data_IF_124580156269
#
_entry.id   IF_124580156269
#
_cell.length_a   1.000
_cell.length_b   1.000
_cell.length_c   1.000
_cell.angle_alpha   90.00
_cell.angle_beta   90.00
_cell.angle_gamma   90.00
#
_symmetry.space_group_name_H-M   'P 1'
#
loop_
_entity.id
_entity.type
_entity.pdbx_description
1 polymer ?
#
# COMPACT_ATOMS: atom_id res chain seq x y z
N UNK A 1 -7.82 2.88 -15.31
CA UNK A 1 -8.12 1.34 -14.50
C UNK A 1 -9.55 0.93 -14.17
N UNK A 2 -10.52 -0.03 -13.80
CA UNK A 2 -11.39 -0.23 -13.31
C UNK A 2 -11.00 -1.17 -11.79
N UNK A 3 -11.50 -0.38 -10.64
CA UNK A 3 -12.09 -1.25 -9.57
C UNK A 3 -12.59 -2.53 -9.80
N UNK A 4 -12.23 -3.68 -9.81
CA UNK A 4 -13.37 -4.87 -10.28
C UNK A 4 -14.23 -5.39 -8.87
N UNK A 5 -13.39 -6.09 -8.30
CA UNK A 5 -13.73 -6.46 -6.65
C UNK A 5 -12.86 -5.87 -5.55
N UNK A 6 -13.44 -6.00 -4.17
CA UNK A 6 -12.88 -4.97 -3.20
C UNK A 6 -13.21 -6.46 -2.12
N UNK A 7 -12.25 -6.84 -1.04
CA UNK A 7 -12.62 -7.39 -0.02
C UNK A 7 -11.95 -6.81 1.01
N UNK A 8 -13.03 -7.05 2.30
CA UNK A 8 -12.57 -6.29 3.70
C UNK A 8 -11.91 -7.36 4.53
N UNK A 9 -11.18 -7.28 4.94
CA UNK A 9 -10.76 -7.90 6.43
C UNK A 9 -10.58 -7.33 7.52
N UNK A 10 -11.15 -7.40 8.67
CA UNK A 10 -11.18 -7.28 10.26
C UNK A 10 -11.88 -6.00 9.88
N UNK A 11 -13.08 -5.55 8.98
CA UNK A 11 -13.58 -4.41 9.00
C UNK A 11 -12.70 -3.65 8.11
N UNK A 12 -11.48 -3.98 7.45
CA UNK A 12 -10.62 -3.04 7.06
C UNK A 12 -11.65 -1.81 6.35
N UNK A 13 -12.03 -1.77 5.40
CA UNK A 13 -13.23 -1.10 4.62
C UNK A 13 -13.90 -0.40 5.25
N UNK A 14 -14.48 -0.23 6.48
CA UNK A 14 -15.27 0.53 7.72
C UNK A 14 -14.36 1.31 8.43
N UNK A 15 -13.07 1.03 8.44
CA UNK A 15 -12.55 2.14 8.87
C UNK A 15 -12.01 2.58 7.80
N UNK A 16 -11.24 2.61 6.89
CA UNK A 16 -11.51 2.88 5.93
C UNK A 16 -12.40 4.47 5.30
N UNK A 17 -13.85 3.85 5.39
CA UNK A 17 -15.08 5.36 5.26
C UNK A 17 -15.51 6.23 6.43
N UNK A 18 -13.94 5.83 7.83
CA UNK A 18 -14.56 6.39 8.81
C UNK A 18 -13.93 7.96 8.21
N UNK A 19 -14.81 9.18 9.25
CA UNK A 19 -14.20 10.17 8.74
C UNK A 19 -12.42 10.73 8.58
N UNK A 20 -12.11 10.47 10.09
CA UNK A 20 -10.59 10.16 9.65
C UNK A 20 -9.72 9.79 8.46
N UNK A 21 -10.01 8.51 7.59
CA UNK A 21 -9.52 8.08 6.63
C UNK A 21 -10.73 8.20 5.50
N UNK A 22 -11.39 8.47 5.09
CA UNK A 22 -12.10 8.77 4.13
C UNK A 22 -11.94 9.47 3.00
N UNK A 23 -11.06 10.52 3.24
CA UNK A 23 -10.65 11.33 2.25
C UNK A 23 -9.43 11.36 1.60
N UNK A 24 -8.33 10.60 2.49
CA UNK A 24 -7.09 10.06 1.64
C UNK A 24 -7.65 8.81 1.09
N UNK A 25 -8.29 7.77 1.47
CA UNK A 25 -9.04 6.74 0.75
C UNK A 25 -9.75 7.19 -0.82
N UNK A 26 -10.74 8.17 -0.52
CA UNK A 26 -10.81 8.43 -1.56
C UNK A 26 -10.08 9.36 -2.57
N UNK A 27 -9.60 9.93 -2.33
CA UNK A 27 -8.21 10.60 -3.34
C UNK A 27 -6.64 9.16 -4.11
N UNK A 28 -6.99 7.90 -3.28
CA UNK A 28 -6.20 6.77 -3.50
C UNK A 28 -7.01 6.18 -4.73
N UNK A 29 -8.48 5.93 -4.24
CA UNK A 29 -9.13 5.06 -4.90
C UNK A 29 -9.39 6.08 -6.46
N UNK A 30 -9.38 7.37 -6.55
CA UNK A 30 -9.76 7.98 -7.90
C UNK A 30 -8.28 8.07 -8.38
N UNK A 31 -6.81 7.88 -7.94
CA UNK A 31 -5.53 7.91 -8.52
C UNK A 31 -5.56 6.34 -9.11
N UNK A 32 -5.97 5.20 -8.31
CA UNK A 32 -6.15 3.79 -8.65
C UNK A 32 -7.25 3.73 -10.05
N UNK A 33 -8.14 4.36 -9.45
CA UNK A 33 -9.22 4.25 -11.12
C UNK A 33 -8.44 5.35 -12.24
N UNK A 34 -7.23 6.40 -12.13
CA UNK A 34 -6.99 6.74 -13.14
C UNK A 34 -5.25 5.93 -13.30
N UNK A 35 -5.07 4.85 -13.72
CA UNK A 35 -3.96 4.15 -13.82
C UNK A 35 -3.87 3.67 -14.77
N UNK A 36 -3.00 3.90 -15.47
CA UNK A 36 -2.86 3.33 -17.04
C UNK A 36 -2.28 1.96 -17.21
N UNK A 37 -2.77 0.59 -17.75
CA UNK A 37 -2.33 -0.66 -18.31
C UNK A 37 -1.25 -0.17 -19.28
N UNK A 38 0.38 -0.03 -19.14
CA UNK A 38 0.95 -0.09 -19.81
C UNK A 38 1.47 -1.34 -20.49
N UNK A 39 1.95 -1.21 -21.90
CA UNK A 39 2.20 -2.26 -22.43
C UNK A 39 3.72 -2.55 -21.94
N UNK A 40 4.63 -3.76 -22.33
CA UNK A 40 5.68 -3.81 -21.58
C UNK A 40 6.79 -3.79 -23.48
N UNK A 41 7.87 -3.25 -23.41
CA UNK A 41 8.84 -3.65 -24.81
C UNK A 41 9.26 -4.87 -24.54
N UNK A 42 8.98 -5.60 -23.52
CA UNK A 42 9.78 -7.04 -23.53
C UNK A 42 9.14 -8.04 -23.44
N UNK A 43 8.29 -8.36 -25.11
CA UNK A 43 8.04 -9.76 -25.07
C UNK A 43 8.95 -10.81 -24.54
N UNK A 44 8.84 -11.66 -23.21
CA UNK A 44 9.60 -12.89 -23.28
C UNK A 44 8.99 -13.40 -24.25
N UNK A 45 10.21 -14.12 -25.01
CA UNK A 45 10.28 -15.08 -26.13
C UNK A 45 9.51 -16.68 -25.53
N UNK A 46 9.23 -16.38 -23.90
CA UNK A 46 8.84 -17.68 -23.53
C UNK A 46 7.45 -18.11 -23.10
N UNK A 47 6.70 -16.62 -23.11
CA UNK A 47 5.22 -17.08 -23.00
C UNK A 47 4.60 -16.01 -23.83
N UNK A 48 3.37 -16.17 -24.15
CA UNK A 48 2.67 -15.23 -24.59
C UNK A 48 1.61 -14.40 -23.56
N UNK A 49 2.20 -14.50 -22.23
CA UNK A 49 2.14 -13.63 -21.03
C UNK A 49 2.97 -12.78 -21.05
N UNK A 50 2.84 -11.83 -19.79
CA UNK A 50 3.78 -10.52 -20.16
C UNK A 50 3.87 -9.38 -21.06
N UNK A 51 2.38 -9.54 -21.22
CA UNK A 51 2.16 -7.95 -22.39
C UNK A 51 2.14 -6.52 -21.45
N UNK A 52 1.71 -6.72 -19.89
CA UNK A 52 1.87 -5.27 -19.26
C UNK A 52 3.26 -5.03 -18.21
N UNK A 53 3.38 -3.90 -18.46
CA UNK A 53 4.95 -3.40 -17.57
C UNK A 53 4.21 -2.89 -16.29
N UNK A 54 4.54 -3.99 -14.98
CA UNK A 54 4.31 -3.59 -14.21
C UNK A 54 5.18 -2.28 -13.31
N UNK A 55 6.28 -2.33 -13.93
CA UNK A 55 7.68 -1.39 -13.34
C UNK A 55 6.97 0.19 -14.03
N UNK A 56 6.25 0.53 -15.77
CA UNK A 56 5.62 1.45 -15.70
C UNK A 56 4.44 1.90 -15.14
N UNK A 57 3.65 0.93 -14.52
CA UNK A 57 2.03 1.66 -13.52
C UNK A 57 2.81 1.49 -12.24
N UNK A 58 3.89 1.04 -11.81
CA UNK A 58 4.65 1.48 -10.63
C UNK A 58 5.08 3.44 -10.96
N UNK A 59 6.06 3.37 -11.45
CA UNK A 59 6.37 4.83 -11.89
C UNK A 59 5.25 5.75 -12.21
N UNK A 60 4.08 5.42 -12.51
CA UNK A 60 2.48 6.37 -12.50
C UNK A 60 2.27 7.09 -11.73
N UNK A 61 2.41 5.65 -10.60
CA UNK A 61 1.34 5.91 -8.83
C UNK A 61 2.69 6.79 -8.27
N UNK A 62 3.91 6.31 -8.29
CA UNK A 62 4.75 7.22 -7.65
C UNK A 62 4.82 8.78 -8.07
N UNK A 63 4.47 9.12 -9.30
CA UNK A 63 4.18 10.27 -9.47
C UNK A 63 3.05 10.74 -9.28
N UNK A 64 1.76 10.37 -9.07
CA UNK A 64 0.90 10.80 -8.89
C UNK A 64 0.15 10.50 -6.92
N UNK A 65 1.10 9.60 -6.60
CA UNK A 65 0.51 9.63 -5.18
C UNK A 65 1.93 10.58 -4.64
N UNK A 66 2.98 10.65 -4.33
CA UNK A 66 4.26 11.00 -3.95
C UNK A 66 4.77 12.65 -4.65
N UNK A 67 4.72 12.63 -6.37
CA UNK A 67 5.25 13.63 -6.61
C UNK A 67 3.58 15.07 -6.80
N UNK A 68 2.79 14.49 -7.31
CA UNK A 68 1.52 15.32 -7.27
C UNK A 68 0.80 15.76 -5.90
N UNK A 69 0.68 14.61 -5.31
CA UNK A 69 0.03 14.55 -3.83
C UNK A 69 0.98 14.06 -2.96
N UNK A 70 0.75 14.39 -1.98
CA UNK A 70 1.56 14.24 -0.46
C UNK A 70 1.69 12.86 -0.01
N UNK A 71 1.85 11.89 -0.37
CA UNK A 71 2.02 10.37 0.23
C UNK A 71 3.48 10.13 0.57
N UNK A 72 3.63 9.36 1.47
CA UNK A 72 5.12 9.20 1.66
C UNK A 72 5.61 8.43 0.60
N UNK A 73 6.83 8.11 0.05
CA UNK A 73 7.10 7.02 -0.61
C UNK A 73 8.30 6.45 0.08
N UNK A 74 8.18 4.96 0.43
CA UNK A 74 8.78 4.33 0.70
C UNK A 74 9.13 4.18 2.28
N UNK A 75 7.91 4.90 2.97
CA UNK A 75 8.49 4.99 4.36
C UNK A 75 9.24 3.95 5.02
N UNK A 76 10.00 4.05 5.73
CA UNK A 76 10.95 3.22 6.76
C UNK A 76 9.25 2.49 7.68
N UNK A 77 9.50 1.37 7.58
CA UNK A 77 8.33 0.65 8.95
C UNK A 77 9.24 0.47 10.19
N UNK A 78 10.53 -0.16 10.08
CA UNK A 78 10.86 -0.24 11.57
C UNK A 78 11.97 1.11 11.55
N UNK A 79 11.97 1.75 12.27
CA UNK A 79 13.47 3.03 12.54
C UNK A 79 14.21 1.85 13.39
N UNK A 80 15.75 2.83 12.88
CA UNK A 80 16.75 2.33 13.57
C UNK A 80 16.91 2.37 15.27
N UNK A 81 17.80 0.96 15.81
CA UNK A 81 17.86 1.19 16.74
C UNK A 81 18.75 1.70 17.69
N UNK A 82 18.46 3.18 18.28
CA UNK A 82 19.08 4.20 18.94
C UNK A 82 20.27 3.37 19.56
N UNK A 83 20.11 2.51 20.04
CA UNK A 83 21.49 1.86 20.95
C UNK A 83 22.36 0.99 20.05
N UNK A 84 21.97 0.46 18.93
CA UNK A 84 22.52 -0.32 18.14
C UNK A 84 22.13 0.35 16.17
N UNK A 85 22.83 1.30 16.30
CA UNK A 85 22.91 2.32 14.67
C UNK A 85 23.22 1.73 13.77
N UNK A 86 24.22 0.50 13.63
CA UNK A 86 24.58 -0.24 12.28
C UNK A 86 23.17 -0.89 11.83
N UNK A 87 22.83 -1.44 13.29
CA UNK A 87 21.22 -2.68 13.10
C UNK A 87 20.25 -1.85 12.50
N UNK A 88 20.06 -1.28 10.78
CA UNK A 88 18.57 -1.00 10.70
C UNK A 88 18.45 -1.81 9.80
N UNK A 89 16.65 -1.76 9.72
CA UNK A 89 16.00 -2.31 8.66
C UNK A 89 15.98 -1.59 7.64
N UNK A 90 15.54 -2.20 6.62
CA UNK A 90 15.43 -1.42 5.26
C UNK A 90 13.74 -2.22 4.91
N UNK A 91 12.83 -2.64 5.63
CA UNK A 91 11.48 -3.09 5.49
C UNK A 91 10.80 -1.38 5.46
N UNK A 92 10.23 -1.36 4.30
CA UNK A 92 9.61 -0.37 3.64
C UNK A 92 7.94 -0.66 3.24
N UNK A 93 7.47 0.17 3.43
CA UNK A 93 6.19 0.12 2.99
C UNK A 93 5.87 0.77 1.39
N UNK A 94 5.05 0.15 0.23
CA UNK A 94 5.29 1.17 -1.00
C UNK A 94 4.30 2.34 -0.56
N UNK A 95 3.51 2.97 -0.34
CA UNK A 95 2.83 4.14 0.27
C UNK A 95 2.26 4.45 1.09
N UNK A 96 2.51 5.89 2.23
CA UNK A 96 1.65 5.74 3.49
C UNK A 96 0.95 7.39 3.33
N UNK A 97 -0.13 7.87 3.94
CA UNK A 97 -0.80 8.50 3.70
C UNK A 97 -1.67 8.45 5.24
N UNK A 98 -1.90 9.63 5.98
CA UNK A 98 -2.89 8.97 7.32
C UNK A 98 -3.12 7.93 7.70
N UNK A 99 -1.66 7.48 8.23
CA UNK A 99 -1.70 6.17 8.84
C UNK A 99 -2.58 4.87 8.06
N UNK A 100 -2.87 5.31 6.68
CA UNK A 100 -3.15 4.30 5.52
C UNK A 100 -2.01 3.72 5.30
N UNK A 101 -1.39 2.65 4.84
CA UNK A 101 -0.81 1.98 4.52
C UNK A 101 -0.87 1.42 3.31
N UNK A 102 -0.30 1.35 1.81
CA UNK A 102 -0.70 0.68 1.04
C UNK A 102 0.36 -0.18 0.01
N UNK A 103 0.13 -1.03 -0.11
CA UNK A 103 1.47 -1.93 -0.78
C UNK A 103 0.53 -2.87 -2.73
N UNK A 104 0.95 -2.46 -3.16
CA UNK A 104 0.59 -2.38 -4.92
C UNK A 104 1.37 -3.24 -5.15
N UNK A 105 1.13 -4.59 -5.95
CA UNK A 105 1.72 -6.51 -5.73
C UNK A 105 1.30 -6.54 -7.65
N UNK A 106 1.86 -5.99 -8.17
CA UNK A 106 1.66 -6.82 -9.60
C UNK A 106 2.71 -7.22 -9.92
N UNK A 107 3.35 -7.93 -8.66
CA UNK A 107 4.63 -9.09 -9.21
C UNK A 107 3.82 -10.60 -8.61
N UNK A 108 5.50 -11.31 -8.32
CA UNK A 108 5.51 -12.74 -7.70
C UNK A 108 4.68 -12.71 -6.32
N UNK A 109 3.47 -13.94 -6.72
CA UNK A 109 2.44 -13.84 -5.30
C UNK A 109 2.82 -14.01 -3.93
N UNK A 110 4.47 -14.54 -3.87
CA UNK A 110 5.06 -14.49 -2.66
C UNK A 110 5.39 -13.26 -1.81
N UNK A 111 5.01 -12.29 -3.18
CA UNK A 111 5.74 -11.08 -2.47
C UNK A 111 4.43 -10.31 -1.43
N UNK A 112 3.05 -10.64 -2.17
CA UNK A 112 2.10 -10.78 -1.57
C UNK A 112 1.68 -11.04 0.03
N UNK A 113 2.46 -12.18 0.18
CA UNK A 113 1.86 -12.50 1.71
C UNK A 113 3.27 -11.74 2.50
N UNK A 114 4.60 -11.28 1.93
CA UNK A 114 5.36 -10.29 2.64
C UNK A 114 4.93 -9.21 2.83
N UNK A 115 3.82 -8.61 1.83
CA UNK A 115 3.19 -7.54 2.13
C UNK A 115 2.55 -7.22 2.90
N UNK A 116 0.99 -8.10 3.00
CA UNK A 116 0.73 -8.35 4.81
C UNK A 116 1.35 -8.69 5.68
N UNK A 117 2.06 -9.38 5.68
CA UNK A 117 3.01 -9.38 7.17
C UNK A 117 4.28 -8.06 7.36
N UNK A 118 4.68 -7.20 5.98
CA UNK A 118 4.73 -5.72 6.19
C UNK A 118 3.75 -5.07 7.56
N UNK A 119 2.21 -4.84 6.90
CA UNK A 119 1.11 -4.16 7.05
C UNK A 119 1.24 -4.63 8.31
N UNK A 120 1.10 -5.68 8.92
CA UNK A 120 0.99 -6.54 10.69
C UNK A 120 1.99 -5.56 11.26
N UNK A 121 3.66 -5.86 10.86
CA UNK A 121 4.53 -5.09 11.48
C UNK A 121 4.33 -3.40 11.80
N UNK A 122 3.90 -2.52 10.58
CA UNK A 122 3.45 -1.36 10.81
C UNK A 122 2.61 -1.16 11.89
N UNK A 123 1.66 -1.71 12.07
CA UNK A 123 0.50 -1.62 12.70
C UNK A 123 0.41 -1.98 14.29
N UNK A 124 1.22 -2.65 13.92
CA UNK A 124 2.06 -3.70 15.62
C UNK A 124 2.71 -2.13 16.30
N UNK A 125 3.53 -1.60 15.27
CA UNK A 125 4.38 -0.30 15.58
C UNK A 125 3.60 1.07 15.54
N UNK A 126 2.87 1.31 15.44
CA UNK A 126 1.67 2.13 15.40
C UNK A 126 1.85 3.23 14.33
N UNK A 127 2.09 2.78 12.88
CA UNK A 127 2.45 3.56 11.89
C UNK A 127 1.92 3.63 10.86
N UNK A 128 0.55 2.62 10.94
CA UNK A 128 -0.71 2.61 10.25
C UNK A 128 -1.97 2.09 11.11
N UNK A 129 -3.15 2.30 10.73
CA UNK A 129 -4.16 1.95 11.81
C UNK A 129 -4.95 0.81 10.89
N UNK A 130 -4.53 0.93 9.38
CA UNK A 130 -5.47 -0.24 8.20
C UNK A 130 -4.59 -0.15 6.98
N UNK A 131 -4.71 -1.37 6.40
CA UNK A 131 -3.68 -1.22 5.27
C UNK A 131 -4.37 -1.31 3.88
N UNK A 132 -3.77 -1.27 2.84
CA UNK A 132 -4.89 -1.65 1.12
C UNK A 132 -3.82 -2.39 0.52
N UNK A 133 -4.00 -3.65 0.04
CA UNK A 133 -3.68 -4.21 -0.47
C UNK A 133 -4.06 -4.56 -2.16
N UNK A 134 -3.13 -3.35 -2.96
CA UNK A 134 -3.80 -3.78 -4.43
C UNK A 134 -3.25 -4.85 -5.38
N UNK A 135 -4.00 -5.72 -5.73
CA UNK A 135 -3.54 -6.56 -6.86
C UNK A 135 -4.16 -7.17 -8.05
N UNK A 136 -3.88 -7.79 -8.92
CA UNK A 136 -4.49 -7.88 -10.39
C UNK A 136 -6.17 -8.76 -10.11
N UNK A 137 -6.82 -9.06 -10.75
CA UNK A 137 -7.53 -10.32 -10.64
C UNK A 137 -7.11 -11.04 -11.42
N UNK A 138 -6.85 -12.54 -11.50
CA UNK A 138 -6.68 -13.87 -12.17
C UNK A 138 -6.78 -13.44 -13.56
N UNK A 139 -7.73 -12.66 -14.08
CA UNK A 139 -7.67 -12.62 -15.56
C UNK A 139 -6.68 -11.65 -16.04
N UNK A 140 -6.27 -11.01 -15.41
CA UNK A 140 -5.68 -9.22 -15.47
C UNK A 140 -4.08 -10.08 -15.43
N UNK A 141 -3.96 -10.63 -13.92
CA UNK A 141 -2.43 -11.39 -13.46
C UNK A 141 -2.14 -12.24 -14.84
N UNK A 142 -2.94 -12.95 -15.51
CA UNK A 142 -2.33 -13.56 -16.67
C UNK A 142 -1.98 -13.53 -17.61
N UNK A 143 -2.26 -11.92 -17.71
CA UNK A 143 -1.52 -11.40 -19.37
C UNK A 143 -0.41 -9.95 -18.54
N UNK A 144 -0.35 -9.98 -17.58
CA UNK A 144 0.42 -9.26 -16.90
C UNK A 144 2.05 -10.43 -16.44
N UNK A 145 2.15 -11.70 -16.11
CA UNK A 145 3.24 -12.00 -16.22
C UNK A 145 3.42 -13.67 -15.73
N UNK A 146 4.06 -14.41 -15.46
CA UNK A 146 3.63 -15.57 -14.76
C UNK A 146 3.95 -15.66 -12.91
N UNK A 147 3.14 -16.38 -12.25
CA UNK A 147 3.08 -16.31 -10.80
C UNK A 147 2.62 -15.33 -10.26
N UNK A 148 2.44 -14.05 -10.94
CA UNK A 148 0.82 -12.93 -10.32
C UNK A 148 0.02 -13.03 -9.08
N UNK A 149 0.58 -12.31 -8.19
CA UNK A 149 -0.35 -12.09 -6.95
C UNK A 149 -1.57 -11.67 -7.74
N UNK A 150 -2.75 -12.38 -7.32
CA UNK A 150 -4.03 -12.16 -7.53
C UNK A 150 -5.14 -11.84 -6.80
N UNK A 151 -6.28 -11.27 -6.78
CA UNK A 151 -7.41 -11.14 -5.93
C UNK A 151 -7.74 -11.97 -5.06
N UNK A 152 -8.32 -13.23 -6.47
CA UNK A 152 -9.03 -14.26 -5.79
C UNK A 152 -8.07 -15.50 -5.20
N UNK A 153 -7.06 -15.16 -5.36
CA UNK A 153 -6.02 -16.22 -4.29
C UNK A 153 -5.44 -15.52 -3.19
N UNK A 154 -5.42 -14.09 -3.43
CA UNK A 154 -5.56 -13.30 -1.68
C UNK A 154 -6.62 -13.13 -0.93
N UNK A 155 -8.41 -13.37 -1.54
CA UNK A 155 -8.90 -13.36 -0.33
C UNK A 155 -9.11 -14.94 0.10
N UNK A 156 -8.53 -15.98 -0.77
CA UNK A 156 -8.88 -17.21 -0.16
C UNK A 156 -8.11 -17.69 0.82
N UNK A 157 -6.79 -17.09 0.69
CA UNK A 157 -5.75 -17.08 1.31
C UNK A 157 -6.13 -16.27 2.76
N UNK A 158 -6.62 -14.99 2.79
CA UNK A 158 -7.05 -14.72 4.43
C UNK A 158 -8.68 -15.03 4.74
N UNK A 159 -9.06 -15.42 4.07
CA UNK A 159 -10.24 -15.96 4.72
C UNK A 159 -9.97 -17.07 5.73
N UNK A 160 -9.04 -17.89 5.11
CA UNK A 160 -8.06 -18.71 5.85
C UNK A 160 -7.26 -18.54 6.95
N UNK A 161 -6.92 -17.18 6.94
CA UNK A 161 -5.81 -16.78 8.19
C UNK A 161 -6.92 -15.76 8.87
N UNK A 162 -7.74 -16.02 8.91
CA UNK A 162 -8.87 -15.00 9.82
C UNK A 162 -8.50 -14.96 11.52
N UNK A 163 -8.04 -16.22 12.28
CA UNK A 163 -7.75 -16.05 13.56
C UNK A 163 -6.40 -15.94 14.02
N UNK A 164 -5.27 -15.79 13.01
CA UNK A 164 -3.95 -15.69 12.59
C UNK A 164 -3.14 -13.97 12.15
N UNK A 165 -4.27 -14.12 11.62
CA UNK A 165 -4.17 -12.24 10.67
C UNK A 165 -5.39 -11.40 11.48
N UNK A 166 -4.61 -10.85 12.24
CA UNK A 166 -5.25 -9.79 13.21
C UNK A 166 -5.32 -8.15 12.39
N UNK A 167 -4.97 -8.00 11.58
CA UNK A 167 -4.40 -6.82 10.55
C UNK A 167 -5.86 -6.55 10.10
N UNK A 168 -6.71 -5.37 10.19
CA UNK A 168 -7.64 -4.57 9.44
C UNK A 168 -6.93 -4.12 7.84
N UNK A 169 -7.52 -4.81 6.82
CA UNK A 169 -6.98 -4.71 5.78
C UNK A 169 -8.24 -4.80 4.64
N UNK A 170 -7.93 -4.19 3.48
CA UNK A 170 -8.62 -4.29 2.23
C UNK A 170 -7.65 -4.54 1.21
N UNK A 171 -8.30 -5.61 0.25
CA UNK A 171 -8.15 -6.38 -0.82
C UNK A 171 -8.71 -5.82 -1.81
N UNK A 172 -7.90 -4.73 -2.78
CA UNK A 172 -8.27 -4.33 -4.15
C UNK A 172 -8.08 -5.36 -5.52
N UNK A 173 -9.08 -5.51 -6.04
CA UNK A 173 -8.68 -6.25 -7.51
C UNK A 173 -8.67 -5.34 -8.55
N UNK A 174 -7.96 -5.11 -9.25
CA UNK A 174 -7.71 -4.40 -10.25
C UNK A 174 -8.07 -4.78 -11.73
N UNK A 175 -8.35 -3.94 -12.99
CA UNK A 175 -8.32 -4.57 -14.22
C UNK A 175 -8.57 -3.49 -15.11
N UNK A 176 -7.85 -3.47 -16.26
CA UNK A 176 -7.96 -2.37 -17.41
C UNK A 176 -9.52 -2.32 -17.58
N UNK A 177 -10.09 -1.46 -17.98
CA UNK A 177 -11.08 -0.22 -18.28
C UNK A 177 -11.64 -1.32 -19.95
N UNK A 178 -10.65 -1.35 -20.64
CA UNK A 178 -11.27 -2.16 -22.02
C UNK A 178 -9.91 -3.14 -21.76
N UNK A 179 -10.05 -4.12 -22.66
CA UNK A 179 -9.29 -5.22 -22.93
C UNK A 179 -8.67 -4.87 -24.39
N UNK A 180 -8.70 -3.87 -25.18
CA UNK A 180 -8.00 -3.38 -26.23
C UNK A 180 -6.49 -2.99 -26.01
N UNK A 181 -5.25 -4.24 -26.44
CA UNK A 181 -4.40 -4.11 -26.57
C UNK A 181 -3.35 -3.04 -27.19
N UNK A 182 -3.95 -3.05 -28.59
CA UNK A 182 -3.50 -1.83 -29.32
C UNK A 182 -3.31 -0.73 -28.60
N UNK A 183 -4.64 0.17 -28.04
CA UNK A 183 -4.66 1.09 -27.55
C UNK A 183 -4.32 1.65 -26.15
N UNK A 184 -3.54 0.36 -25.28
CA UNK A 184 -2.59 0.97 -24.24
C UNK A 184 -1.16 1.36 -24.19
N UNK A 185 -0.84 2.32 -23.45
CA UNK A 185 0.19 3.23 -23.90
C UNK A 185 1.68 2.32 -23.86
N UNK A 186 2.66 2.49 -24.58
CA UNK A 186 3.54 2.14 -24.40
C UNK A 186 4.41 2.33 -23.10
N UNK A 187 5.32 1.42 -22.62
CA UNK A 187 6.13 1.72 -21.31
C UNK A 187 6.92 3.00 -21.39
N UNK A 188 7.43 3.62 -22.34
CA UNK A 188 8.01 4.74 -22.83
C UNK A 188 7.51 6.06 -22.33
N UNK A 189 5.92 6.01 -22.49
CA UNK A 189 5.17 7.03 -21.75
C UNK A 189 4.58 7.13 -20.24
N UNK A 190 5.01 6.09 -19.56
CA UNK A 190 5.09 6.30 -18.01
C UNK A 190 5.72 7.47 -17.45
N UNK A 191 5.82 8.65 -16.62
CA UNK A 191 6.54 9.28 -15.66
C UNK A 191 8.17 8.95 -15.39
N UNK A 192 8.67 9.65 -16.24
CA UNK A 192 10.23 9.53 -16.14
C UNK A 192 10.48 9.70 -14.23
N UNK A 193 9.83 9.28 -13.54
CA UNK A 193 10.20 9.75 -11.91
C UNK A 193 11.45 8.99 -11.47
N UNK A 194 12.21 9.36 -10.86
CA UNK A 194 13.24 8.88 -9.82
C UNK A 194 13.30 9.54 -8.41
N UNK A 195 13.92 8.55 -7.64
CA UNK A 195 13.92 9.11 -5.89
C UNK A 195 14.28 10.41 -5.80
N UNK A 196 15.30 11.24 -6.27
CA UNK A 196 15.32 12.59 -5.96
C UNK A 196 14.37 13.54 -6.51
N UNK A 197 13.76 13.11 -7.30
CA UNK A 197 12.48 14.09 -7.79
C UNK A 197 11.29 14.25 -7.01
N UNK A 198 10.91 12.93 -6.62
CA UNK A 198 10.39 12.73 -5.00
C UNK A 198 10.31 12.99 -3.76
N UNK A 199 11.61 13.12 -3.83
CA UNK A 199 12.57 13.73 -2.24
C UNK A 199 12.28 15.45 -2.65
N UNK A 200 12.44 15.75 -3.73
CA UNK A 200 12.45 17.61 -4.14
C UNK A 200 10.44 17.82 -3.80
N UNK A 201 9.72 17.05 -4.41
CA UNK A 201 8.40 17.76 -4.31
C UNK A 201 8.46 17.52 -2.71
N UNK A 202 8.43 16.62 -1.98
CA UNK A 202 8.28 16.48 -0.59
C UNK A 202 8.90 17.48 0.13
N UNK A 203 10.38 18.32 -0.29
CA UNK A 203 10.80 18.78 0.44
C UNK A 203 10.49 20.07 0.00
N UNK A 204 9.79 20.59 -0.56
CA UNK A 204 8.78 21.64 -1.44
C UNK A 204 7.73 21.82 -0.80
N UNK A 205 7.02 21.18 -0.25
CA UNK A 205 5.53 21.53 0.55
C UNK A 205 6.00 21.77 1.92
N UNK A 206 7.36 21.34 2.47
CA UNK A 206 7.14 21.22 4.18
C UNK A 206 6.91 20.20 4.40
N UNK A 207 7.56 19.90 5.84
CA UNK A 207 6.85 18.69 6.63
C UNK A 207 5.61 19.44 6.81
N UNK A 208 4.84 17.90 7.13
CA UNK A 208 3.44 18.04 7.80
C UNK A 208 3.54 18.11 9.13
N UNK A 209 2.34 18.88 9.90
CA UNK A 209 2.81 19.21 11.27
C UNK A 209 2.58 17.98 11.52
N UNK A 210 3.45 17.06 12.71
CA UNK A 210 3.28 16.33 13.50
C UNK A 210 1.95 16.21 14.28
N UNK A 211 1.12 15.49 14.66
CA UNK A 211 -0.68 15.48 14.96
C UNK A 211 -0.53 16.10 16.23
N UNK A 212 -0.91 16.82 17.08
CA UNK A 212 -0.47 16.96 18.22
C UNK A 212 -0.73 15.84 18.96
N UNK A 213 -0.27 14.74 19.77
CA UNK A 213 -0.34 14.02 20.40
C UNK A 213 -0.88 15.11 21.79
N UNK A 214 -2.25 14.48 21.84
CA UNK A 214 -2.85 15.23 23.79
C UNK A 214 -1.65 15.30 24.58
N UNK A 215 -1.27 16.30 25.47
CA UNK A 215 -0.36 16.03 26.46
C UNK A 215 -0.62 15.46 28.08
N UNK A 216 -1.86 14.65 27.53
CA UNK A 216 -2.33 14.30 28.34
C UNK A 216 -2.03 12.58 28.78
N UNK A 217 -1.01 12.72 27.99
CA UNK A 217 -0.79 10.95 28.30
C UNK A 217 0.70 10.77 29.18
N UNK A 218 1.43 12.17 29.43
CA UNK A 218 2.21 11.85 30.35
C UNK A 218 2.78 12.68 31.42
N UNK A 219 1.37 12.91 32.08
CA UNK A 219 1.29 13.47 33.12
C UNK A 219 0.15 12.25 34.03
N UNK A 220 0.19 11.05 34.02
CA UNK A 220 -0.50 9.94 34.87
C UNK A 220 0.24 10.10 36.22
N UNK A 221 -0.44 10.17 37.49
CA UNK A 221 -0.02 9.83 38.48
C UNK A 221 0.06 8.48 38.89
N UNK A 222 1.33 8.23 39.75
CA UNK A 222 1.00 7.09 40.16
C UNK A 222 0.00 6.28 40.76
N UNK A 223 -0.93 7.50 41.47
CA UNK A 223 -2.12 6.76 41.90
C UNK A 223 -3.08 6.95 40.49
N UNK A 224 -3.21 7.55 38.96
CA UNK A 224 -3.95 7.29 38.16
C UNK A 224 -3.27 5.57 37.36
N UNK A 225 -2.22 5.50 37.68
CA UNK A 225 -1.99 4.22 36.98
C UNK A 225 -2.57 2.93 37.80
N UNK A 226 -2.42 2.91 38.74
CA UNK A 226 -2.69 1.96 39.78
C UNK A 226 -4.42 1.47 39.33
N UNK A 227 -5.16 3.11 39.83
CA UNK A 227 -6.12 3.08 39.34
C UNK A 227 -7.23 2.08 37.97
N UNK A 228 -6.33 2.09 36.91
CA UNK A 228 -6.13 1.48 35.59
C UNK A 228 -6.01 0.26 36.03
N UNK A 229 -5.05 -0.25 36.43
CA UNK A 229 -4.54 -1.20 36.34
C UNK A 229 -5.48 -2.56 37.31
N UNK A 230 -6.08 -1.45 38.49
CA UNK A 230 -6.96 -2.33 38.77
C UNK A 230 -8.63 -2.23 37.90
N UNK A 231 -8.53 -1.84 36.68
CA UNK A 231 -9.59 -2.18 35.97
C UNK A 231 -10.15 -2.87 35.26
N UNK A 232 -8.50 -4.03 34.57
CA UNK A 232 -7.79 -4.26 33.85
C UNK A 232 -7.59 -6.01 34.49
N UNK A 233 -7.78 -6.22 35.70
CA UNK A 233 -8.24 -7.10 36.80
C UNK A 233 -9.02 -7.87 36.75
#
# INVERSE_FOLDING_TARGET
MKIVDVFSHRNGLDILNSPRFAASYKEFIEVLAGLPPYLSSKTKKTSASHVIAPGAMNKWLDNELCIKRDWDWHPLIIDADPDDKDRKSQLRSDFRRDRIEVEVQFGNVARYAYDVYKMAISMALERADVGIQVVCTKKFAAITGGNIAYFERAVRELERSRLTLIVPLVVIGIEPDNWILSGYPPESAAPNVAAKDINAARAARGKAPVPDVPDDATDWSIPDLERVMQRVA
#
